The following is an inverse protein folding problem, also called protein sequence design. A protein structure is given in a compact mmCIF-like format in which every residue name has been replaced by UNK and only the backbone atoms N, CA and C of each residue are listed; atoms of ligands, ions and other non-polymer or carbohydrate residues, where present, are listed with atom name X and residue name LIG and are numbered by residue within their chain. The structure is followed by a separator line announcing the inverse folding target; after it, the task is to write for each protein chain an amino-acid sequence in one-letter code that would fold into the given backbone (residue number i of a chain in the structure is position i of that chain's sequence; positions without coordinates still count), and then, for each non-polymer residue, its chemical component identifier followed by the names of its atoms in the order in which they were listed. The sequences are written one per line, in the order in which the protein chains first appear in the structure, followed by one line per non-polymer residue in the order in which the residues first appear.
data_IF_909287180502
#
_entry.id   IF_909287180502
#
_cell.length_a   1.000
_cell.length_b   1.000
_cell.length_c   1.000
_cell.angle_alpha   90.00
_cell.angle_beta   90.00
_cell.angle_gamma   90.00
#
_symmetry.space_group_name_H-M   'P 1'
#
loop_
_entity.id
_entity.type
_entity.pdbx_description
1 polymer ?
#
# COMPACT_ATOMS: atom_id res chain seq x y z
N UNK A 1 -23.74 3.61 16.37
CA UNK A 1 -22.80 4.25 15.16
C UNK A 1 -24.09 4.19 13.90
N UNK A 2 -23.86 5.27 13.13
CA UNK A 2 -24.47 5.30 11.79
C UNK A 2 -23.72 4.74 10.35
N UNK A 3 -24.40 4.08 9.69
CA UNK A 3 -24.23 3.69 8.57
C UNK A 3 -23.37 4.20 7.28
N UNK A 4 -23.52 5.65 7.42
CA UNK A 4 -22.86 7.29 6.89
C UNK A 4 -21.66 7.22 7.49
N UNK A 5 -21.60 6.88 8.79
CA UNK A 5 -19.87 7.14 9.09
C UNK A 5 -18.70 5.90 8.57
N UNK A 6 -19.32 5.04 8.38
CA UNK A 6 -18.57 3.47 7.99
C UNK A 6 -18.35 3.67 6.01
N UNK A 7 -19.37 4.27 5.64
CA UNK A 7 -19.60 4.90 4.23
C UNK A 7 -18.35 6.03 4.17
N UNK A 8 -18.29 6.95 4.77
CA UNK A 8 -17.09 8.23 4.73
C UNK A 8 -15.84 7.34 5.00
N UNK A 9 -15.52 6.53 6.53
CA UNK A 9 -14.47 5.76 6.39
C UNK A 9 -14.08 5.19 5.18
N UNK A 10 -14.86 4.39 4.34
CA UNK A 10 -14.42 3.72 3.69
C UNK A 10 -13.74 4.61 2.66
N UNK A 11 -14.41 5.29 1.95
CA UNK A 11 -14.33 6.41 1.34
C UNK A 11 -12.45 7.48 1.40
N UNK A 12 -12.35 7.18 2.71
CA UNK A 12 -11.62 8.37 3.49
C UNK A 12 -10.12 7.54 3.23
N UNK A 13 -10.48 6.41 3.52
CA UNK A 13 -9.28 5.29 3.37
C UNK A 13 -9.01 4.43 1.84
N UNK A 14 -10.28 4.96 0.92
CA UNK A 14 -9.62 4.53 -0.32
C UNK A 14 -8.75 5.62 -1.03
N UNK A 15 -9.70 6.91 -0.80
CA UNK A 15 -8.55 7.95 -1.47
C UNK A 15 -7.10 7.94 -0.27
N UNK A 16 -6.73 8.23 0.54
CA UNK A 16 -5.76 7.25 1.40
C UNK A 16 -4.90 6.70 0.88
N UNK A 17 -4.99 5.41 0.89
CA UNK A 17 -4.28 4.31 0.40
C UNK A 17 -3.70 4.67 -1.49
N UNK A 18 -4.93 5.17 -1.91
CA UNK A 18 -4.18 5.50 -3.37
C UNK A 18 -3.29 6.28 -3.23
N UNK A 19 -2.93 7.89 -2.62
CA UNK A 19 -2.00 8.39 -2.16
C UNK A 19 -0.96 8.36 -1.72
N UNK A 20 -1.09 6.83 -0.88
CA UNK A 20 0.03 6.43 0.16
C UNK A 20 0.63 5.39 -1.21
N UNK A 21 0.21 4.71 -1.58
CA UNK A 21 0.75 3.94 -2.72
C UNK A 21 2.05 5.08 -4.03
N UNK A 22 1.60 5.88 -4.12
CA UNK A 22 2.66 6.98 -4.87
C UNK A 22 3.63 7.58 -4.14
N UNK A 23 2.61 7.89 -3.21
CA UNK A 23 4.10 8.01 -1.84
C UNK A 23 5.25 7.14 -1.84
N UNK A 24 5.22 5.87 -1.40
CA UNK A 24 6.01 4.65 -1.13
C UNK A 24 6.83 4.16 -2.69
N UNK A 25 6.22 4.31 -3.98
CA UNK A 25 6.63 4.60 -5.26
C UNK A 25 7.89 5.52 -4.93
N UNK A 26 7.31 6.15 -5.11
CA UNK A 26 8.78 8.01 -4.88
C UNK A 26 9.64 7.73 -3.82
N UNK A 27 9.53 6.20 -2.64
CA UNK A 27 10.66 6.45 -1.71
C UNK A 27 11.70 5.45 -2.19
N UNK A 28 11.40 4.51 -3.11
CA UNK A 28 12.20 3.66 -3.55
C UNK A 28 13.04 4.36 -4.58
N UNK A 29 13.33 5.31 -5.48
CA UNK A 29 14.03 5.58 -6.02
C UNK A 29 15.27 6.56 -5.43
N UNK A 30 15.40 6.87 -4.18
CA UNK A 30 16.71 7.55 -3.19
C UNK A 30 17.41 6.15 -2.62
N UNK A 31 17.13 4.71 -2.84
CA UNK A 31 17.71 3.71 -2.02
C UNK A 31 18.62 2.81 -3.42
N UNK A 32 19.75 2.33 -2.71
CA UNK A 32 20.51 1.62 -4.09
C UNK A 32 19.47 0.59 -4.42
N UNK A 33 19.50 0.06 -5.97
CA UNK A 33 19.20 -0.55 -6.53
C UNK A 33 19.03 -2.42 -5.56
N UNK A 34 17.68 -2.76 -5.51
CA UNK A 34 18.17 -4.00 -5.13
C UNK A 34 18.97 -5.07 -5.58
N UNK A 35 19.77 -6.04 -4.68
CA UNK A 35 20.62 -7.27 -5.61
C UNK A 35 19.43 -8.49 -6.04
N UNK A 36 19.93 -8.99 -7.10
CA UNK A 36 19.45 -9.57 -7.98
C UNK A 36 18.97 -11.23 -7.45
N UNK A 37 19.40 -11.41 -6.12
CA UNK A 37 19.21 -12.38 -5.16
C UNK A 37 18.04 -12.52 -4.66
N UNK A 38 17.35 -11.60 -4.73
CA UNK A 38 16.09 -10.71 -3.67
C UNK A 38 15.05 -10.65 -4.20
N UNK A 39 13.99 -11.55 -4.51
CA UNK A 39 12.71 -11.03 -5.45
C UNK A 39 12.19 -10.21 -4.20
N UNK A 40 11.71 -9.32 -5.11
CA UNK A 40 10.60 -7.82 -4.38
C UNK A 40 9.04 -9.27 -4.26
N UNK A 41 9.10 -8.64 -2.99
CA UNK A 41 7.63 -9.39 -2.03
C UNK A 41 6.52 -9.14 -2.97
N UNK A 42 5.74 -8.56 -3.73
CA UNK A 42 4.90 -8.32 -4.47
C UNK A 42 4.83 -9.06 -5.27
N UNK A 43 6.14 -9.84 -6.01
CA UNK A 43 6.10 -10.66 -7.05
C UNK A 43 6.52 -12.08 -6.14
N UNK A 44 6.81 -11.73 -5.20
CA UNK A 44 7.13 -13.07 -3.92
C UNK A 44 5.13 -13.46 -3.60
N UNK A 45 4.34 -12.23 -3.43
CA UNK A 45 2.98 -12.45 -3.26
C UNK A 45 2.40 -13.05 -4.48
N UNK A 46 2.35 -13.02 -5.83
CA UNK A 46 2.20 -13.84 -6.65
C UNK A 46 2.32 -14.65 -7.08
N UNK A 47 3.88 -15.38 -7.29
CA UNK A 47 4.21 -16.47 -6.53
C UNK A 47 3.63 -17.64 -6.10
N UNK A 48 3.56 -16.93 -4.55
CA UNK A 48 2.77 -17.91 -3.33
C UNK A 48 1.18 -18.03 -3.61
N UNK A 49 0.28 -17.15 -4.47
CA UNK A 49 -0.63 -17.62 -5.12
C UNK A 49 -1.27 -17.91 -6.80
N UNK A 50 0.37 -18.47 -6.76
CA UNK A 50 0.88 -19.48 -8.28
C UNK A 50 0.23 -18.61 -9.77
N UNK A 51 0.53 -17.20 -9.41
CA UNK A 51 0.17 -16.41 -10.24
C UNK A 51 1.79 -16.08 -11.17
N UNK A 52 2.01 -16.29 -12.36
CA UNK A 52 3.38 -16.28 -13.17
C UNK A 52 3.84 -14.82 -13.42
N UNK A 53 4.23 -14.08 -12.50
CA UNK A 53 3.96 -12.41 -12.48
C UNK A 53 5.34 -12.12 -13.73
N UNK A 54 6.06 -13.00 -14.68
CA UNK A 54 6.40 -12.41 -15.79
C UNK A 54 5.51 -12.61 -16.94
N UNK A 55 4.39 -13.09 -16.63
CA UNK A 55 3.03 -12.94 -17.77
C UNK A 55 2.83 -11.54 -17.77
N UNK A 56 2.70 -10.38 -16.33
CA UNK A 56 2.14 -9.47 -16.02
C UNK A 56 3.36 -8.08 -16.23
N UNK A 57 3.67 -8.40 -17.45
CA UNK A 57 4.56 -7.42 -17.52
C UNK A 57 4.47 -6.63 -18.96
N UNK A 58 4.96 -4.85 -19.11
CA UNK A 58 4.55 -4.38 -20.45
C UNK A 58 6.44 -3.87 -20.75
N UNK A 59 6.24 -3.36 -21.87
CA UNK A 59 7.28 -2.20 -22.27
C UNK A 59 6.58 -0.73 -22.21
N UNK A 60 7.55 -0.09 -21.68
CA UNK A 60 7.35 1.53 -21.64
C UNK A 60 8.45 1.98 -21.77
N UNK A 61 8.96 2.89 -22.69
CA UNK A 61 9.91 3.72 -22.95
C UNK A 61 10.93 2.73 -22.93
N UNK A 62 10.99 1.51 -23.37
CA UNK A 62 12.49 0.37 -23.60
C UNK A 62 12.48 0.04 -22.03
N UNK A 63 11.77 0.25 -20.96
CA UNK A 63 12.28 -0.53 -20.05
C UNK A 63 10.99 -1.13 -19.56
N UNK A 64 10.94 -3.08 -19.24
CA UNK A 64 10.20 -3.81 -18.99
C UNK A 64 9.51 -3.60 -17.42
N UNK A 65 8.17 -3.12 -17.63
CA UNK A 65 7.42 -2.80 -16.28
C UNK A 65 6.72 -3.96 -15.69
N UNK A 66 6.39 -4.17 -14.84
CA UNK A 66 5.59 -5.46 -14.30
C UNK A 66 4.56 -4.59 -13.71
N UNK A 67 3.35 -4.85 -14.11
CA UNK A 67 2.31 -4.41 -13.40
C UNK A 67 1.73 -5.12 -12.76
N UNK A 68 1.70 -6.29 -12.49
CA UNK A 68 1.29 -7.62 -11.45
C UNK A 68 1.67 -6.87 -9.54
N UNK A 69 3.00 -6.74 -10.03
CA UNK A 69 3.76 -6.16 -8.74
C UNK A 69 3.19 -4.31 -8.26
N UNK A 70 3.18 -4.02 -9.32
CA UNK A 70 2.43 -2.36 -8.95
C UNK A 70 1.10 -2.88 -8.21
N UNK A 71 0.21 -3.81 -8.99
CA UNK A 71 -1.23 -3.92 -8.38
C UNK A 71 -1.24 -4.63 -7.39
N UNK A 72 -0.16 -5.38 -6.53
CA UNK A 72 -0.23 -6.00 -5.35
C UNK A 72 0.05 -4.79 -4.04
N UNK A 73 1.27 -4.17 -4.85
CA UNK A 73 1.77 -2.98 -3.78
C UNK A 73 0.33 -1.82 -3.95
N UNK A 74 -0.62 -1.80 -4.47
CA UNK A 74 -1.10 -0.91 -4.87
C UNK A 74 -2.24 -1.10 -4.06
N UNK A 75 -3.02 -2.81 -4.25
CA UNK A 75 -4.10 -2.82 -3.48
C UNK A 75 -3.67 -3.43 -1.73
N UNK A 76 -2.41 -3.47 -1.30
CA UNK A 76 -2.09 -3.73 -0.31
C UNK A 76 -2.35 -1.93 0.61
N UNK A 77 -1.73 -1.44 0.25
CA UNK A 77 -1.97 0.69 0.17
C UNK A 77 -3.44 0.16 0.57
N UNK A 78 -4.43 0.15 -0.12
CA UNK A 78 -5.77 0.26 -0.27
C UNK A 78 -6.50 -0.49 0.89
N UNK A 79 -6.02 -1.57 0.99
CA UNK A 79 -6.44 -2.71 1.85
C UNK A 79 -6.47 -1.96 3.35
N UNK A 80 -5.33 -1.81 3.54
CA UNK A 80 -4.87 -1.25 5.40
C UNK A 80 -5.31 0.62 5.51
N UNK A 81 -5.10 1.19 4.56
CA UNK A 81 -5.93 2.45 4.59
C UNK A 81 -7.50 2.37 4.98
N UNK A 82 -8.30 1.27 4.08
CA UNK A 82 -9.29 0.93 4.27
C UNK A 82 -9.92 0.35 6.07
N UNK A 83 -9.40 -0.79 6.05
CA UNK A 83 -9.04 -0.99 7.42
C UNK A 83 -9.08 -0.45 8.65
N UNK A 84 -7.41 0.64 8.19
CA UNK A 84 -7.57 1.51 9.69
C UNK A 84 -8.66 2.48 9.22
N UNK A 85 -8.63 2.94 8.63
CA UNK A 85 -9.99 3.98 8.93
C UNK A 85 -11.64 3.48 9.38
N UNK A 86 -12.07 2.32 9.23
CA UNK A 86 -12.97 1.27 9.48
C UNK A 86 -12.88 0.89 11.00
N UNK A 87 -11.89 0.68 11.32
CA UNK A 87 -11.34 0.01 12.81
C UNK A 87 -11.42 1.26 13.78
N UNK A 88 -10.44 2.47 13.52
CA UNK A 88 -10.60 3.95 13.90
C UNK A 88 -12.67 4.63 14.65
N UNK A 89 -13.49 3.46 13.84
CA UNK A 89 -14.62 4.18 14.16
C UNK A 89 -15.20 3.50 15.10
N UNK A 90 -14.50 2.31 16.03
CA UNK A 90 -14.41 1.78 16.73
C UNK A 90 -14.18 2.01 18.13
N UNK A 91 -12.96 2.20 17.99
CA UNK A 91 -11.70 2.74 19.22
C UNK A 91 -11.17 3.76 18.82
N UNK A 92 -11.74 4.44 20.00
CA UNK A 92 -11.01 5.79 20.21
C UNK A 92 -9.97 6.18 20.43
N UNK A 93 -9.10 4.79 21.11
CA UNK A 93 -7.49 4.68 21.06
C UNK A 93 -6.70 4.64 19.69
N UNK A 94 -7.31 4.12 18.90
CA UNK A 94 -6.91 3.97 17.83
C UNK A 94 -6.64 5.24 16.89
N UNK A 95 -7.44 5.95 17.10
CA UNK A 95 -7.78 6.93 16.98
C UNK A 95 -6.78 7.86 17.65
N UNK A 96 -6.52 7.69 19.31
CA UNK A 96 -5.78 8.81 19.84
C UNK A 96 -4.07 8.56 19.54
N UNK A 97 -3.81 7.13 19.36
CA UNK A 97 -2.14 6.54 19.28
C UNK A 97 -1.96 7.07 17.19
N UNK A 98 -3.19 7.20 16.61
CA UNK A 98 -2.51 7.72 15.17
C UNK A 98 -3.90 8.88 15.32
N UNK A 99 -3.45 10.29 15.97
CA UNK A 99 -4.03 11.41 15.69
C UNK A 99 -3.75 11.69 14.40
N UNK A 100 -4.58 12.93 13.96
CA UNK A 100 -4.27 13.38 12.69
C UNK A 100 -3.00 13.75 11.90
N UNK A 101 -2.38 14.46 12.93
CA UNK A 101 -0.97 15.10 12.86
C UNK A 101 -0.05 13.58 12.93
N UNK A 102 -0.17 12.30 13.39
CA UNK A 102 0.61 11.14 13.22
C UNK A 102 -0.19 9.93 12.68
N UNK A 103 -1.31 10.04 12.10
CA UNK A 103 -1.95 9.39 11.71
C UNK A 103 -1.58 9.21 9.83
N UNK A 104 -0.91 10.49 8.58
CA UNK A 104 -0.18 10.33 7.82
C UNK A 104 1.11 10.00 8.00
N UNK A 105 1.33 10.08 9.34
CA UNK A 105 2.77 9.99 9.34
C UNK A 105 3.11 8.84 9.68
N UNK A 106 2.09 7.97 10.52
CA UNK A 106 2.23 6.70 10.39
C UNK A 106 1.27 5.36 9.22
N UNK A 107 0.90 6.33 8.43
CA UNK A 107 0.46 5.57 7.08
C UNK A 107 1.82 5.14 6.30
N UNK A 108 2.56 6.90 6.46
CA UNK A 108 3.88 6.94 5.20
C UNK A 108 5.41 5.86 6.19
N UNK A 109 4.86 5.52 8.02
CA UNK A 109 6.01 5.08 8.48
C UNK A 109 5.67 3.70 8.38
N UNK A 110 3.85 2.94 8.48
CA UNK A 110 3.97 1.41 8.68
C UNK A 110 3.76 1.32 6.68
N UNK A 111 3.76 2.41 5.80
CA UNK A 111 4.27 1.99 4.27
C UNK A 111 5.59 1.83 4.29
N UNK A 112 5.96 2.90 4.76
CA UNK A 112 7.72 2.83 4.37
C UNK A 112 8.16 2.11 5.83
N UNK A 113 7.93 1.54 6.45
CA UNK A 113 8.74 0.24 7.44
C UNK A 113 8.11 -0.89 6.83
N UNK A 114 6.99 -1.20 6.43
CA UNK A 114 7.04 -2.14 5.72
C UNK A 114 7.48 -2.39 4.57
N UNK A 115 9.05 -2.21 4.36
CA UNK A 115 9.43 -2.73 4.09
C UNK A 115 9.37 -4.49 3.47
N UNK A 116 8.54 -4.43 2.70
CA UNK A 116 8.45 -5.21 1.63
C UNK A 116 8.72 -5.32 0.50
#
# INVERSE_FOLDING_TARGET
MKTREYYVAAAAGLIGGNVSSFVKWGTEIPFPPRTPDRPIPPLEMLDSLGINANQLTYVYSEHMVNYGSALIHQSFSIFFAIFYCLTALREPLIYSIFRPGNALEALICLGATAGF
#
